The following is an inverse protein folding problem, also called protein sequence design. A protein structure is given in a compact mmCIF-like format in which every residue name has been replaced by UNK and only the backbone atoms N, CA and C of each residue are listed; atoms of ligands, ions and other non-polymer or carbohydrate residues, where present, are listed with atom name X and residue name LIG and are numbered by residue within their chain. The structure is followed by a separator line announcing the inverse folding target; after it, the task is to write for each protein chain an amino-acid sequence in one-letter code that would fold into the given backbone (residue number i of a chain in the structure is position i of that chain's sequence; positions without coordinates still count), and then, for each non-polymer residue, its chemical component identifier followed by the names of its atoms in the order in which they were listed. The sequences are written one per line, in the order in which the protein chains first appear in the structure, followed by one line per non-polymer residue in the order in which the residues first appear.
data_IF_301952911325
#
_entry.id   IF_301952911325
#
_cell.length_a   1.000
_cell.length_b   1.000
_cell.length_c   1.000
_cell.angle_alpha   90.00
_cell.angle_beta   90.00
_cell.angle_gamma   90.00
#
_symmetry.space_group_name_H-M   'P 1'
#
loop_
_entity.id
_entity.type
_entity.pdbx_description
1 polymer ?
#
# COMPACT_ATOMS: atom_id res chain seq x y z
N UNK A 1 26.00 -3.84 4.57
CA UNK A 1 25.15 -4.89 5.74
C UNK A 1 24.78 -3.83 6.60
N UNK A 2 23.27 -3.29 6.69
CA UNK A 2 22.96 -2.40 7.97
C UNK A 2 22.43 -3.23 8.99
N UNK A 3 22.89 -3.56 9.91
CA UNK A 3 22.76 -4.04 11.29
C UNK A 3 21.82 -3.08 12.16
N UNK A 4 20.77 -3.18 12.28
CA UNK A 4 20.25 -2.07 13.50
C UNK A 4 19.13 -1.14 12.51
N UNK A 5 19.18 -0.76 11.53
CA UNK A 5 18.38 0.35 10.98
C UNK A 5 17.15 -0.29 9.79
N UNK A 6 15.82 0.08 10.57
CA UNK A 6 15.01 -0.23 9.41
C UNK A 6 14.56 0.67 7.80
N UNK A 7 15.00 -0.36 7.27
CA UNK A 7 15.19 0.22 6.02
C UNK A 7 13.29 -0.41 5.79
N UNK A 8 13.12 0.77 4.76
CA UNK A 8 11.84 0.37 4.17
C UNK A 8 11.87 -0.53 2.84
N UNK A 9 11.31 -1.15 2.34
CA UNK A 9 10.73 -2.62 1.88
C UNK A 9 10.46 -1.98 0.37
N UNK A 10 10.86 -2.04 -0.70
CA UNK A 10 9.86 -1.74 -2.18
C UNK A 10 8.22 -3.04 -1.93
N UNK A 11 7.36 -2.34 -2.31
CA UNK A 11 6.15 -2.96 -2.06
C UNK A 11 6.51 -4.13 -3.64
N UNK A 12 5.54 -5.58 -3.36
CA UNK A 12 5.78 -5.30 -4.69
C UNK A 12 4.86 -5.58 -5.63
N UNK A 13 5.24 -5.26 -7.04
CA UNK A 13 4.59 -4.72 -7.98
C UNK A 13 3.08 -5.51 -8.55
N UNK A 14 3.59 -7.08 -8.65
CA UNK A 14 2.56 -8.55 -8.91
C UNK A 14 1.86 -8.46 -7.78
N UNK A 15 1.37 -7.91 -6.70
CA UNK A 15 0.09 -7.57 -5.50
C UNK A 15 -0.56 -6.68 -6.11
N UNK A 16 -0.19 -5.59 -6.58
CA UNK A 16 -1.10 -4.47 -7.00
C UNK A 16 -1.49 -4.97 -8.24
N UNK A 17 -0.78 -5.67 -9.42
CA UNK A 17 -1.32 -6.00 -10.35
C UNK A 17 -2.56 -7.22 -10.07
N UNK A 18 -2.36 -8.09 -9.37
CA UNK A 18 -3.36 -9.15 -9.04
C UNK A 18 -5.06 -8.51 -8.43
N UNK A 19 -4.57 -7.29 -7.36
CA UNK A 19 -5.56 -6.43 -6.88
C UNK A 19 -6.64 -6.10 -7.73
N UNK A 20 -6.17 -5.41 -8.72
CA UNK A 20 -6.80 -4.72 -9.92
C UNK A 20 -7.27 -5.70 -11.02
N UNK A 21 -6.99 -6.52 -11.25
CA UNK A 21 -6.63 -7.60 -11.84
C UNK A 21 -8.21 -8.06 -11.34
N UNK A 22 -8.08 -8.89 -10.18
CA UNK A 22 -9.17 -9.33 -9.38
C UNK A 22 -10.76 -8.83 -9.56
N UNK A 23 -10.14 -7.47 -9.41
CA UNK A 23 -11.35 -6.25 -9.25
C UNK A 23 -11.94 -6.22 -10.82
N UNK A 24 -10.94 -6.52 -11.08
CA UNK A 24 -11.34 -5.95 -13.52
C UNK A 24 -11.19 -4.02 -13.43
N UNK A 25 -10.57 -3.86 -11.96
CA UNK A 25 -10.39 -2.17 -12.26
C UNK A 25 -9.75 -1.57 -13.72
N UNK A 26 -10.64 -0.64 -13.79
CA UNK A 26 -10.67 0.72 -14.87
C UNK A 26 -9.37 1.60 -14.47
N UNK A 27 -10.24 1.83 -13.27
CA UNK A 27 -9.58 3.10 -12.75
C UNK A 27 -9.14 3.12 -11.33
N UNK A 28 -8.41 3.59 -10.99
CA UNK A 28 -7.06 2.94 -9.43
C UNK A 28 -6.84 4.48 -8.82
N UNK A 29 -7.24 4.21 -7.76
CA UNK A 29 -6.81 5.44 -6.44
C UNK A 29 -5.38 5.12 -5.64
N UNK A 30 -4.67 6.12 -5.57
CA UNK A 30 -3.21 5.14 -4.49
C UNK A 30 -3.15 6.51 -4.15
N UNK A 31 -3.30 6.53 -2.75
CA UNK A 31 -3.25 7.74 -2.04
C UNK A 31 -1.83 8.08 -0.86
N UNK A 32 -0.85 6.59 -1.48
CA UNK A 32 0.29 7.03 -0.83
C UNK A 32 1.45 6.63 -2.03
N UNK A 33 1.42 7.10 -3.55
CA UNK A 33 2.44 6.60 -4.13
C UNK A 33 3.97 5.93 -4.25
N UNK A 34 4.84 6.16 -2.61
CA UNK A 34 5.45 6.62 -2.62
C UNK A 34 6.89 5.88 -4.00
N UNK A 35 7.13 4.96 -4.32
CA UNK A 35 8.46 4.90 -4.79
C UNK A 35 7.73 4.37 -6.38
N UNK A 36 6.51 4.19 -6.70
CA UNK A 36 6.00 3.71 -7.93
C UNK A 36 5.49 2.70 -8.15
N UNK A 37 6.06 1.52 -7.01
CA UNK A 37 5.61 0.04 -7.26
C UNK A 37 4.42 -0.28 -7.27
N UNK A 38 3.22 0.60 -7.17
CA UNK A 38 1.80 0.09 -7.48
C UNK A 38 1.46 0.58 -8.60
N UNK A 39 2.39 1.91 -8.80
CA UNK A 39 2.36 2.35 -10.32
C UNK A 39 2.34 1.61 -11.38
N UNK A 40 3.86 0.18 -10.93
CA UNK A 40 4.52 -0.38 -11.69
C UNK A 40 3.24 -1.42 -11.99
N UNK A 41 2.66 -2.00 -10.77
CA UNK A 41 1.42 -3.02 -11.04
C UNK A 41 0.54 -2.30 -11.73
N UNK A 42 -0.21 -1.21 -11.87
CA UNK A 42 -1.31 -0.57 -12.66
C UNK A 42 -0.60 -0.75 -14.24
N UNK A 43 0.29 -0.46 -14.43
CA UNK A 43 0.91 -0.49 -15.79
C UNK A 43 0.76 -2.11 -16.20
N UNK A 44 1.35 -2.40 -15.38
CA UNK A 44 1.23 -4.60 -15.88
C UNK A 44 -0.44 -5.46 -15.71
N UNK A 45 -1.29 -4.40 -15.27
CA UNK A 45 -2.80 -5.20 -15.19
C UNK A 45 -3.59 -4.51 -16.88
N UNK A 46 -4.40 -4.69 -16.51
CA UNK A 46 -5.97 -4.26 -17.50
C UNK A 46 -5.92 -2.54 -16.89
N UNK A 47 -6.25 -2.48 -15.71
CA UNK A 47 -6.23 -0.84 -15.64
C UNK A 47 -6.01 -0.07 -16.37
N UNK A 48 -6.94 1.37 -16.84
CA UNK A 48 -6.53 2.20 -17.93
C UNK A 48 -5.85 3.40 -17.21
N UNK A 49 -6.92 4.04 -16.14
CA UNK A 49 -6.40 5.39 -15.32
C UNK A 49 -6.09 4.94 -13.56
N UNK A 50 -5.04 5.77 -13.84
CA UNK A 50 -4.70 5.81 -12.26
C UNK A 50 -4.42 7.11 -12.18
N UNK A 51 -4.69 7.30 -10.37
CA UNK A 51 -4.85 8.73 -9.99
C UNK A 51 -4.01 8.48 -8.26
N UNK A 52 -2.91 9.38 -8.32
CA UNK A 52 -2.39 9.16 -7.06
C UNK A 52 -2.16 10.26 -6.34
N UNK A 53 -1.45 10.47 -5.17
CA UNK A 53 -0.58 11.78 -4.51
C UNK A 53 0.83 11.01 -4.02
N UNK A 54 1.63 11.79 -3.66
CA UNK A 54 2.75 11.75 -2.76
C UNK A 54 3.01 12.88 -2.34
N UNK A 55 3.52 13.31 -1.27
CA UNK A 55 4.09 14.81 -0.64
C UNK A 55 5.33 15.37 -1.21
N UNK A 56 6.17 14.18 -1.49
CA UNK A 56 8.16 14.26 -1.59
C UNK A 56 8.19 14.59 -2.94
N UNK A 57 8.35 15.99 -2.78
CA UNK A 57 9.19 16.43 -4.06
C UNK A 57 10.12 15.99 -5.04
N UNK A 58 10.74 15.00 -4.31
CA UNK A 58 11.73 14.31 -4.96
C UNK A 58 11.38 12.77 -5.84
N UNK A 59 10.50 12.51 -4.91
CA UNK A 59 9.36 11.61 -5.79
C UNK A 59 8.98 11.95 -6.71
N UNK A 60 8.00 12.60 -6.37
CA UNK A 60 7.29 13.41 -7.62
C UNK A 60 7.79 13.75 -9.17
N UNK A 61 9.11 14.39 -8.42
CA UNK A 61 9.99 14.12 -9.66
C UNK A 61 10.06 13.35 -10.98
N UNK A 62 10.50 11.94 -9.90
CA UNK A 62 10.50 10.91 -11.12
C UNK A 62 9.20 10.20 -11.48
N UNK A 63 7.95 10.42 -11.23
CA UNK A 63 7.02 9.74 -11.81
C UNK A 63 6.64 10.10 -13.33
N UNK A 64 7.17 11.24 -13.68
CA UNK A 64 7.20 11.55 -15.45
C UNK A 64 8.03 10.79 -16.00
N UNK A 65 9.29 10.09 -15.19
CA UNK A 65 9.93 9.42 -16.20
C UNK A 65 9.47 8.03 -16.25
N UNK A 66 9.18 7.28 -14.40
CA UNK A 66 8.29 6.48 -15.17
C UNK A 66 6.79 5.85 -15.76
N UNK A 67 6.42 7.06 -15.75
CA UNK A 67 5.32 6.81 -16.81
C UNK A 67 5.61 6.93 -18.04
N UNK A 68 6.39 7.58 -18.52
CA UNK A 68 6.96 7.73 -20.24
C UNK A 68 7.63 6.20 -20.50
N UNK A 69 8.49 5.63 -19.58
CA UNK A 69 9.32 4.57 -19.81
C UNK A 69 8.32 3.56 -19.87
N UNK A 70 7.10 3.50 -18.82
CA UNK A 70 5.96 2.31 -19.31
C UNK A 70 5.30 1.89 -20.28
N UNK A 71 4.61 3.64 -20.04
CA UNK A 71 3.95 3.73 -21.65
C UNK A 71 4.70 3.26 -23.22
N UNK A 72 5.93 3.19 -23.15
CA UNK A 72 6.79 3.24 -24.57
C UNK A 72 6.92 1.44 -24.85
N UNK A 73 6.22 0.84 -23.85
CA UNK A 73 6.38 -0.35 -23.30
C UNK A 73 5.35 -1.13 -24.00
N UNK A 74 3.72 -0.38 -23.55
CA UNK A 74 2.59 -0.88 -23.91
C UNK A 74 1.54 -0.14 -25.39
N UNK A 75 1.49 -1.11 -25.96
CA UNK A 75 0.33 -1.04 -28.13
C UNK A 75 -0.41 0.49 -27.13
N UNK A 76 -1.25 0.38 -26.29
CA UNK A 76 -1.93 1.76 -25.85
C UNK A 76 -1.28 2.37 -24.69
N UNK A 77 -1.66 3.92 -24.80
CA UNK A 77 -0.73 4.73 -23.40
C UNK A 77 -2.04 4.77 -22.57
N UNK A 78 -1.59 4.24 -20.91
CA UNK A 78 -2.76 4.17 -20.06
C UNK A 78 -2.39 5.81 -19.66
N UNK A 79 -3.32 6.45 -18.75
CA UNK A 79 -3.64 7.88 -18.18
C UNK A 79 -3.09 7.65 -16.37
N UNK A 80 -2.28 8.39 -16.80
CA UNK A 80 -1.64 8.84 -14.89
C UNK A 80 -2.26 9.93 -14.76
N UNK A 81 -2.49 10.30 -13.62
CA UNK A 81 -2.82 11.59 -13.03
C UNK A 81 -1.99 11.26 -11.38
N UNK A 82 -1.02 12.06 -11.12
CA UNK A 82 -0.42 12.36 -9.91
C UNK A 82 -0.41 13.78 -9.34
N UNK A 83 -0.66 14.21 -7.69
CA UNK A 83 -1.02 15.40 -7.22
C UNK A 83 0.39 15.31 -6.47
N UNK A 84 1.29 16.64 -5.95
CA UNK A 84 2.40 16.83 -5.28
C UNK A 84 1.66 17.04 -3.81
N UNK A 85 1.11 16.46 -3.04
CA UNK A 85 0.53 16.93 -1.71
C UNK A 85 0.59 15.35 -0.76
N UNK A 86 0.05 15.79 0.36
CA UNK A 86 -0.38 14.87 1.37
C UNK A 86 -1.78 14.04 1.10
N UNK A 87 -2.08 12.75 1.26
CA UNK A 87 -2.89 12.04 0.68
C UNK A 87 -4.40 12.54 1.67
N UNK A 88 -4.47 13.73 2.68
CA UNK A 88 -5.16 14.29 3.43
C UNK A 88 -5.50 15.75 3.02
N UNK A 89 -4.82 15.99 1.69
CA UNK A 89 -4.66 17.40 0.79
C UNK A 89 -5.46 17.25 -0.61
N UNK A 90 -6.05 15.68 -0.81
CA UNK A 90 -5.82 15.29 -2.18
C UNK A 90 -7.21 15.39 -2.44
N UNK A 91 -7.38 16.02 -3.84
CA UNK A 91 -8.71 16.59 -4.38
C UNK A 91 -9.90 15.51 -4.40
N UNK A 92 -9.93 14.91 -3.79
CA UNK A 92 -11.28 13.81 -3.73
C UNK A 92 -12.52 14.27 -4.87
N UNK A 93 -12.99 15.33 -4.64
CA UNK A 93 -14.20 16.17 -5.48
C UNK A 93 -13.73 16.05 -7.08
N UNK A 94 -12.58 15.89 -7.27
CA UNK A 94 -12.22 16.42 -8.81
C UNK A 94 -11.78 14.81 -9.40
N UNK A 95 -12.23 13.79 -8.68
CA UNK A 95 -11.75 12.46 -8.88
C UNK A 95 -13.22 11.82 -10.09
N UNK A 96 -12.88 10.65 -10.73
CA UNK A 96 -14.00 10.21 -11.51
C UNK A 96 -14.36 8.97 -10.69
N UNK A 97 -15.13 8.04 -10.58
CA UNK A 97 -15.60 7.29 -9.97
C UNK A 97 -14.55 6.47 -10.15
N UNK A 98 -14.03 5.81 -8.74
CA UNK A 98 -12.85 5.34 -8.62
C UNK A 98 -13.37 3.20 -8.74
N UNK A 99 -13.06 2.50 -9.77
CA UNK A 99 -13.66 1.23 -9.63
C UNK A 99 -12.24 0.43 -7.97
N UNK A 100 -11.21 0.99 -7.64
CA UNK A 100 -9.94 0.34 -6.83
C UNK A 100 -9.38 1.73 -6.48
N UNK A 101 -9.39 1.78 -4.82
CA UNK A 101 -8.30 2.50 -4.06
C UNK A 101 -7.93 1.41 -3.48
N UNK A 102 -6.29 1.43 -3.58
CA UNK A 102 -5.19 0.61 -2.62
C UNK A 102 -3.96 1.24 -2.91
N UNK A 103 -3.90 1.35 -1.58
CA UNK A 103 -2.72 2.69 -0.48
C UNK A 103 -2.02 1.52 0.29
N UNK A 104 -0.93 1.83 0.37
CA UNK A 104 -0.28 1.53 1.61
C UNK A 104 0.25 2.86 2.30
N UNK A 105 -0.41 3.49 3.39
CA UNK A 105 -0.24 4.39 3.70
C UNK A 105 1.13 4.20 4.88
N UNK A 106 1.66 5.97 5.47
CA UNK A 106 2.74 5.68 6.26
C UNK A 106 2.43 4.79 7.46
N UNK A 107 3.21 4.11 8.22
CA UNK A 107 2.43 3.46 9.47
C UNK A 107 3.27 4.47 10.27
N UNK A 108 2.68 5.03 10.66
CA UNK A 108 3.10 6.48 12.20
C UNK A 108 4.43 6.85 11.73
N UNK A 109 5.06 6.59 13.31
CA UNK A 109 6.30 7.14 13.01
C UNK A 109 7.41 5.78 12.71
N UNK A 110 7.09 4.65 12.74
CA UNK A 110 7.45 3.79 12.51
C UNK A 110 8.27 3.53 11.09
N UNK A 111 8.20 4.96 10.23
CA UNK A 111 9.09 5.07 8.90
C UNK A 111 9.22 6.55 8.64
N UNK A 112 10.15 6.62 9.48
CA UNK A 112 10.27 8.95 9.60
C UNK A 112 11.09 8.92 8.18
N UNK A 113 10.34 8.74 7.06
CA UNK A 113 10.71 9.14 5.42
C UNK A 113 11.49 10.55 5.52
N UNK A 114 12.08 10.24 4.80
CA UNK A 114 12.81 12.02 5.01
C UNK A 114 13.39 13.14 6.23
N UNK A 115 13.45 12.03 7.28
CA UNK A 115 14.39 12.59 8.58
C UNK A 115 15.83 13.63 8.59
N UNK A 116 15.30 14.14 8.74
CA UNK A 116 16.83 15.72 8.80
C UNK A 116 16.93 15.98 7.43
N UNK A 117 15.90 15.77 6.23
CA UNK A 117 16.17 16.35 4.74
C UNK A 117 14.99 17.27 4.81
N UNK A 118 15.51 17.94 3.72
CA UNK A 118 14.54 18.92 3.09
C UNK A 118 12.64 17.72 3.04
N UNK A 119 12.02 18.81 2.70
CA UNK A 119 10.55 18.71 2.90
C UNK A 119 10.24 17.38 3.99
N UNK A 120 10.85 17.43 5.02
CA UNK A 120 10.54 16.71 6.24
C UNK A 120 8.85 16.99 6.87
N UNK A 121 8.91 18.27 6.83
CA UNK A 121 7.53 18.42 7.30
C UNK A 121 6.27 18.37 6.65
N UNK A 122 6.44 18.21 5.19
CA UNK A 122 5.29 17.81 4.67
C UNK A 122 4.95 16.22 4.41
N UNK A 123 5.74 15.40 5.27
CA UNK A 123 5.67 14.02 5.64
C UNK A 123 4.53 13.53 6.61
N UNK A 124 3.88 13.02 6.78
CA UNK A 124 2.69 12.48 7.71
C UNK A 124 3.08 12.31 9.10
N UNK A 125 4.27 11.97 9.31
CA UNK A 125 4.61 11.34 10.78
C UNK A 125 5.54 12.42 11.45
N UNK A 126 5.58 13.73 10.74
CA UNK A 126 6.33 15.03 11.14
C UNK A 126 5.05 15.85 11.36
N UNK A 127 4.45 16.07 10.13
CA UNK A 127 2.58 16.48 10.27
C UNK A 127 1.86 16.62 11.24
N UNK A 128 1.77 15.06 11.72
CA UNK A 128 0.89 13.99 12.98
C UNK A 128 1.73 13.83 14.13
N UNK A 129 2.44 13.96 14.51
CA UNK A 129 3.46 13.66 15.31
C UNK A 129 2.95 13.18 16.40
N UNK A 130 1.72 12.81 17.13
CA UNK A 130 0.83 12.29 18.29
C UNK A 130 0.23 11.04 17.05
N UNK A 131 -0.06 9.65 17.70
CA UNK A 131 -0.66 8.74 17.01
C UNK A 131 -2.16 9.16 16.83
N UNK A 132 -2.72 9.70 17.96
CA UNK A 132 -3.95 9.59 18.16
C UNK A 132 -4.55 11.50 17.51
N UNK A 133 -3.79 11.80 16.62
CA UNK A 133 -3.63 13.38 15.90
C UNK A 133 -2.96 12.33 14.09
N UNK A 134 -2.21 11.51 13.97
CA UNK A 134 -2.01 10.48 13.16
C UNK A 134 -3.26 9.94 12.46
N UNK A 135 -4.06 9.54 13.73
CA UNK A 135 -4.70 8.35 13.23
C UNK A 135 -6.50 9.22 12.84
N UNK A 136 -7.00 10.05 13.60
CA UNK A 136 -7.67 11.08 13.73
C UNK A 136 -7.89 11.81 12.37
N UNK A 137 -7.02 13.14 12.34
CA UNK A 137 -6.61 13.75 10.94
C UNK A 137 -5.98 13.40 9.90
N UNK A 138 -5.40 12.07 10.00
CA UNK A 138 -4.92 11.56 8.71
C UNK A 138 -5.30 10.54 7.97
N UNK A 139 -5.15 9.29 8.88
CA UNK A 139 -5.35 7.99 8.51
C UNK A 139 -6.66 7.31 8.18
N UNK A 140 -7.52 7.70 9.18
CA UNK A 140 -9.02 6.86 9.22
C UNK A 140 -9.78 8.24 7.88
N UNK A 141 -9.60 9.16 8.25
CA UNK A 141 -10.06 10.49 7.24
C UNK A 141 -9.87 10.09 5.61
N UNK A 142 -8.85 9.60 5.59
CA UNK A 142 -7.96 9.54 3.99
C UNK A 142 -8.35 7.92 3.51
N UNK A 143 -8.56 6.97 4.68
CA UNK A 143 -9.27 5.87 4.13
C UNK A 143 -11.06 6.39 4.43
N UNK A 144 -11.10 6.66 4.67
CA UNK A 144 -12.85 6.98 4.39
C UNK A 144 -12.93 8.07 3.31
N UNK A 145 -12.54 8.85 2.97
CA UNK A 145 -12.19 9.81 1.97
C UNK A 145 -12.14 8.84 1.06
N UNK A 146 -11.37 8.04 0.70
CA UNK A 146 -10.79 6.95 -0.31
C UNK A 146 -12.16 6.03 -0.75
N UNK A 147 -12.56 5.08 0.30
CA UNK A 147 -13.75 4.37 0.56
C UNK A 147 -15.01 5.12 0.07
N UNK A 148 -14.93 6.21 -0.41
CA UNK A 148 -16.30 6.97 -0.54
C UNK A 148 -16.32 7.50 -1.79
N UNK A 149 -15.24 7.48 -2.69
CA UNK A 149 -15.01 7.95 -4.03
C UNK A 149 -14.74 6.50 -5.07
N UNK A 150 -14.37 5.06 -4.50
CA UNK A 150 -14.14 3.70 -5.21
C UNK A 150 -14.88 2.57 -4.62
N UNK A 151 -15.53 2.07 -5.32
CA UNK A 151 -16.21 0.61 -4.94
C UNK A 151 -15.84 -0.42 -4.23
N UNK A 152 -13.95 -0.60 -4.53
CA UNK A 152 -12.98 -0.77 -2.98
C UNK A 152 -11.91 0.15 -2.91
N UNK A 153 -11.90 -0.44 -1.72
CA UNK A 153 -10.64 0.33 -1.16
C UNK A 153 -9.94 -1.08 -0.45
N UNK A 154 -8.47 -1.09 -0.64
CA UNK A 154 -7.45 -2.34 -0.21
C UNK A 154 -6.25 -1.43 0.84
N UNK A 155 -6.22 -1.66 1.86
CA UNK A 155 -5.31 -0.69 2.42
C UNK A 155 -4.15 -2.14 3.00
N UNK A 156 -2.67 -2.00 2.61
CA UNK A 156 -1.79 -2.54 3.22
C UNK A 156 -1.43 -1.85 4.62
N UNK A 157 -1.31 -2.03 5.45
CA UNK A 157 -1.10 -1.54 6.99
C UNK A 157 -0.93 -2.73 8.34
N UNK A 158 0.32 -2.34 8.66
CA UNK A 158 0.84 -3.59 10.07
C UNK A 158 0.20 -2.65 11.26
N UNK A 159 0.02 -3.49 12.28
CA UNK A 159 -0.03 -2.40 13.82
C UNK A 159 1.45 -2.03 13.95
N UNK A 160 1.61 -0.87 14.19
CA UNK A 160 2.86 -0.44 14.53
C UNK A 160 3.51 -0.57 16.05
N UNK A 161 4.68 -0.83 16.23
CA UNK A 161 5.18 -1.13 17.59
C UNK A 161 6.38 0.20 17.82
N UNK A 162 6.01 0.86 18.76
CA UNK A 162 6.72 2.52 18.87
C UNK A 162 7.25 2.88 20.65
N UNK A 163 8.20 2.47 20.57
CA UNK A 163 8.63 2.75 22.13
C UNK A 163 7.86 1.93 23.05
N UNK A 164 7.67 0.03 22.37
CA UNK A 164 7.40 -0.80 23.45
C UNK A 164 6.09 -0.62 23.40
N UNK A 165 5.24 0.36 23.20
CA UNK A 165 3.73 0.21 22.54
C UNK A 165 3.32 -0.46 21.01
N UNK A 166 2.33 -1.05 21.37
CA UNK A 166 1.95 -1.67 19.68
C UNK A 166 0.56 -0.78 19.76
N UNK A 167 0.14 -0.16 18.76
CA UNK A 167 -0.92 0.51 18.39
C UNK A 167 -1.90 -0.34 17.21
N UNK A 168 -3.03 -0.16 17.53
CA UNK A 168 -4.02 -1.37 16.93
C UNK A 168 -4.80 -0.52 15.51
N UNK A 169 -3.72 -0.53 14.91
CA UNK A 169 -4.44 0.70 13.56
C UNK A 169 -5.15 0.26 12.66
N UNK A 170 -5.06 -1.34 12.39
CA UNK A 170 -5.75 -2.19 11.50
C UNK A 170 -6.97 -2.73 12.13
N UNK A 171 -7.51 -2.90 13.40
CA UNK A 171 -8.64 -2.76 14.04
C UNK A 171 -9.37 -1.47 13.81
N UNK A 172 -8.83 -0.23 14.35
CA UNK A 172 -9.49 1.27 13.71
C UNK A 172 -9.79 1.07 12.92
N UNK A 173 -8.88 0.60 11.93
CA UNK A 173 -9.63 0.92 10.37
C UNK A 173 -11.15 0.06 10.19
N UNK A 174 -11.01 -0.85 10.49
CA UNK A 174 -11.70 -2.29 10.48
C UNK A 174 -13.40 -1.57 11.42
N UNK A 175 -12.87 -1.00 12.38
CA UNK A 175 -14.17 -0.97 13.16
C UNK A 175 -14.63 0.30 12.43
N UNK A 176 -13.96 1.49 12.11
CA UNK A 176 -14.31 2.60 11.36
C UNK A 176 -15.19 2.47 10.29
N UNK A 177 -14.74 1.61 9.49
CA UNK A 177 -15.24 0.76 7.88
C UNK A 177 -16.35 -0.43 7.98
N UNK A 178 -16.68 -0.70 9.05
CA UNK A 178 -17.22 -2.13 9.57
C UNK A 178 -18.08 -2.60 8.55
N UNK A 179 -18.80 -1.47 8.04
CA UNK A 179 -20.27 -2.08 7.37
C UNK A 179 -19.77 -2.04 5.97
N UNK A 180 -18.42 -1.78 5.50
CA UNK A 180 -18.03 -2.47 4.23
C UNK A 180 -16.71 -3.09 4.15
N UNK A 181 -16.37 -3.99 5.79
CA UNK A 181 -15.21 -4.71 5.56
C UNK A 181 -15.67 -6.01 4.97
N UNK A 182 -14.70 -6.58 4.04
CA UNK A 182 -15.12 -7.85 3.83
C UNK A 182 -14.05 -8.60 3.68
N UNK A 183 -12.77 -8.63 4.42
CA UNK A 183 -12.13 -9.45 4.81
C UNK A 183 -10.65 -9.10 5.03
N UNK A 184 -9.65 -9.84 4.69
CA UNK A 184 -7.91 -9.54 4.70
C UNK A 184 -7.15 -10.72 3.69
N UNK A 185 -6.38 -10.42 2.99
CA UNK A 185 -5.60 -10.71 2.39
C UNK A 185 -4.14 -10.85 2.41
N UNK A 186 -3.36 -12.16 2.36
CA UNK A 186 -2.25 -12.53 3.02
C UNK A 186 -0.84 -11.99 1.94
N UNK A 187 -0.27 -10.90 2.36
CA UNK A 187 0.55 -10.57 1.21
C UNK A 187 1.72 -11.39 1.80
N UNK A 188 2.39 -11.93 1.12
CA UNK A 188 3.57 -12.77 1.22
C UNK A 188 4.66 -11.90 0.91
N UNK A 189 5.47 -11.63 2.50
CA UNK A 189 6.68 -11.16 2.58
C UNK A 189 8.05 -11.65 2.58
N UNK A 190 9.32 -10.69 2.07
CA UNK A 190 10.33 -11.90 2.61
C UNK A 190 10.45 -11.74 3.29
N UNK A 191 11.32 -13.01 3.97
CA UNK A 191 11.78 -13.12 5.55
C UNK A 191 13.05 -12.75 5.21
N UNK A 192 13.59 -11.75 6.95
CA UNK A 192 14.70 -10.76 7.07
C UNK A 192 15.95 -11.79 7.26
N UNK A 193 16.76 -12.13 6.24
CA UNK A 193 17.84 -12.81 7.06
C UNK A 193 18.42 -12.66 8.17
N UNK A 194 18.70 -13.56 9.66
CA UNK A 194 18.95 -13.22 10.43
C UNK A 194 20.44 -14.28 10.64
N UNK A 195 21.79 -13.34 11.52
CA UNK A 195 22.57 -13.78 11.65
C UNK A 195 22.67 -15.27 12.30
N UNK A 196 23.50 -16.38 11.80
CA UNK A 196 23.24 -18.21 12.13
C UNK A 196 23.51 -17.68 14.04
N UNK A 197 24.04 -16.88 14.38
CA UNK A 197 24.19 -16.95 15.99
C UNK A 197 23.20 -16.72 16.66
N UNK A 198 21.88 -16.05 15.96
CA UNK A 198 20.83 -15.37 16.82
C UNK A 198 19.82 -17.01 16.61
N UNK A 199 20.35 -18.18 15.81
CA UNK A 199 19.43 -19.00 16.90
C UNK A 199 19.77 -20.42 17.44
N UNK A 200 19.08 -20.63 18.26
CA UNK A 200 19.68 -21.79 19.53
C UNK A 200 19.90 -23.20 19.31
N UNK A 201 19.60 -23.21 17.74
CA UNK A 201 20.16 -24.33 16.71
C UNK A 201 19.57 -24.93 15.82
N UNK A 202 20.05 -25.78 14.38
CA UNK A 202 19.71 -25.69 13.62
C UNK A 202 18.22 -26.08 13.68
N UNK A 203 17.40 -26.37 14.48
CA UNK A 203 16.11 -26.93 14.16
C UNK A 203 15.13 -25.51 13.94
N UNK A 204 15.76 -24.63 15.19
CA UNK A 204 14.85 -23.32 15.31
C UNK A 204 15.47 -22.62 13.91
N UNK A 205 16.51 -22.53 12.96
CA UNK A 205 17.17 -22.19 11.97
C UNK A 205 16.02 -22.54 10.99
N UNK A 206 15.92 -23.98 11.04
CA UNK A 206 15.20 -24.83 9.69
C UNK A 206 13.82 -24.03 10.03
N UNK A 207 13.17 -24.00 11.26
CA UNK A 207 11.80 -23.73 11.57
C UNK A 207 11.38 -22.25 11.11
N UNK A 208 12.70 -21.76 11.30
CA UNK A 208 12.88 -19.76 10.94
C UNK A 208 12.67 -19.95 9.40
N UNK A 209 13.57 -20.39 8.58
CA UNK A 209 13.76 -20.79 7.03
C UNK A 209 12.71 -21.01 6.28
N UNK A 210 11.54 -21.94 7.03
CA UNK A 210 10.33 -22.55 6.63
C UNK A 210 9.15 -21.24 7.04
N UNK A 211 9.24 -20.51 7.73
CA UNK A 211 8.38 -19.82 7.80
C UNK A 211 7.99 -18.84 7.01
N UNK A 212 7.09 -19.02 7.06
CA UNK A 212 5.79 -18.13 6.05
C UNK A 212 5.73 -16.52 6.63
N UNK A 213 5.87 -15.39 6.47
CA UNK A 213 5.46 -14.22 6.91
C UNK A 213 4.88 -13.35 5.94
N UNK A 214 3.68 -12.87 6.36
CA UNK A 214 3.19 -12.38 5.86
C UNK A 214 2.45 -11.14 6.46
N UNK A 215 2.32 -10.47 5.35
CA UNK A 215 1.60 -9.10 5.44
C UNK A 215 0.25 -9.11 4.94
N UNK A 216 -0.49 -7.97 6.14
CA UNK A 216 -1.70 -8.25 5.51
C UNK A 216 -2.55 -7.12 4.55
N UNK A 217 -3.29 -7.12 3.79
CA UNK A 217 -4.03 -6.20 2.82
C UNK A 217 -5.71 -6.31 3.45
N UNK A 218 -6.28 -5.46 4.20
CA UNK A 218 -7.45 -4.84 4.73
C UNK A 218 -8.21 -4.73 3.46
N UNK A 219 -9.65 -4.85 3.26
CA UNK A 219 -10.43 -5.17 2.25
C UNK A 219 -11.85 -4.96 2.71
N UNK A 220 -12.21 -3.52 1.59
CA UNK A 220 -13.48 -2.97 2.05
C UNK A 220 -14.36 -2.44 0.71
N UNK A 221 -15.21 -2.78 0.75
CA UNK A 221 -16.60 -2.21 -0.55
C UNK A 221 -17.74 -3.31 -0.07
N UNK A 222 -18.64 -3.21 -1.59
CA UNK A 222 -20.01 -4.17 -1.26
C UNK A 222 -19.68 -5.16 -0.94
N UNK A 223 -20.53 -5.82 0.31
CA UNK A 223 -20.81 -7.00 0.98
C UNK A 223 -21.34 -8.18 -0.27
N UNK A 224 -21.99 -7.43 -1.23
CA UNK A 224 -22.50 -8.17 -2.48
C UNK A 224 -21.85 -8.98 -2.91
N UNK A 225 -20.16 -8.80 -3.20
CA UNK A 225 -19.16 -9.11 -4.09
C UNK A 225 -18.25 -10.05 -3.57
N UNK A 226 -18.58 -11.12 -3.97
CA UNK A 226 -17.53 -12.18 -3.42
C UNK A 226 -16.39 -12.01 -3.98
N UNK A 227 -15.69 -11.17 -3.16
CA UNK A 227 -14.08 -10.98 -3.12
C UNK A 227 -13.23 -12.23 -3.28
N UNK A 228 -13.41 -13.03 -2.61
CA UNK A 228 -13.06 -14.88 -2.49
C UNK A 228 -13.22 -15.84 -3.77
N UNK A 229 -14.31 -15.66 -4.31
CA UNK A 229 -14.66 -16.59 -5.17
C UNK A 229 -13.85 -16.39 -6.71
N UNK A 230 -13.54 -15.17 -7.34
CA UNK A 230 -12.91 -14.64 -8.28
C UNK A 230 -11.45 -15.19 -8.08
N UNK A 231 -10.74 -14.95 -6.90
CA UNK A 231 -9.26 -15.09 -6.27
C UNK A 231 -9.37 -16.77 -6.82
N UNK A 232 -9.36 -17.39 -6.46
CA UNK A 232 -9.75 -19.26 -6.50
C UNK A 232 -9.98 -19.63 -7.98
N UNK A 233 -10.36 -18.42 -9.50
CA UNK A 233 -9.89 -18.62 -10.49
C UNK A 233 -8.54 -18.55 -10.87
N UNK A 234 -7.76 -17.84 -10.01
CA UNK A 234 -6.26 -17.67 -10.58
C UNK A 234 -5.29 -18.93 -10.03
N UNK A 235 -5.38 -19.93 -10.91
CA UNK A 235 -4.31 -20.86 -10.23
C UNK A 235 -2.81 -20.46 -10.41
N UNK A 236 -2.20 -20.82 -9.18
CA UNK A 236 -1.32 -20.15 -9.30
C UNK A 236 0.00 -20.36 -10.04
N UNK A 237 -0.37 -21.46 -11.14
CA UNK A 237 0.13 -22.15 -12.42
C UNK A 237 0.56 -20.50 -13.41
N UNK A 238 -0.77 -20.18 -13.57
CA UNK A 238 -0.90 -18.85 -14.15
C UNK A 238 0.13 -17.77 -13.99
N UNK A 239 0.50 -17.89 -13.31
CA UNK A 239 1.73 -17.06 -12.66
C UNK A 239 2.87 -17.21 -13.43
N UNK A 240 3.35 -18.36 -13.73
CA UNK A 240 4.81 -19.24 -13.56
C UNK A 240 5.22 -19.66 -15.00
N UNK A 241 4.43 -19.23 -15.83
CA UNK A 241 4.52 -19.57 -17.19
C UNK A 241 5.06 -18.42 -18.09
#
# INVERSE_FOLDING_TARGET
FRLGTYIATQFKPVVAKAIYDMTNAKTVLDTSCGWGDRLAGFFASDAEEYYGCDPNPNTYARYTQQISKYNKLLSKPKKVTIWRCGAEDLPYHKLPPIDVAFTSPPYFSTEEYNKGGEFQEDQSWSKFNEYERWRDDFYLPVAEKSMAVSKFLFVNIMDPKIKGTRYRSSDELVNRLKDKFLGQIGMRIMQRPKSDKLFEDDKAKADFMNKIFIENVWCFGDKNFDLFSNSRKANLDDFFA
#
